data_IF_001621375483
#
_entry.id   IF_001621375483
#
_cell.length_a   1.000
_cell.length_b   1.000
_cell.length_c   1.000
_cell.angle_alpha   90.00
_cell.angle_beta   90.00
_cell.angle_gamma   90.00
#
_symmetry.space_group_name_H-M   'P 1'
#
loop_
_entity.id
_entity.type
_entity.pdbx_description
1 polymer ?
#
# COMPACT_ATOMS: atom_id res chain seq x y z
N UNK A 1 -10.13 -7.08 16.44
CA UNK A 1 -10.51 -6.29 15.63
C UNK A 1 -11.58 -5.50 15.75
N UNK A 2 -12.74 -6.45 15.69
CA UNK A 2 -14.40 -5.50 15.90
C UNK A 2 -13.87 -5.46 17.39
N UNK A 3 -13.31 -5.77 18.29
CA UNK A 3 -13.54 -4.95 19.69
C UNK A 3 -13.02 -3.67 19.73
N UNK A 4 -12.37 -3.08 18.77
CA UNK A 4 -10.89 -1.75 18.40
C UNK A 4 -11.95 -0.71 17.90
N UNK A 5 -13.35 -1.39 16.72
CA UNK A 5 -14.06 -0.67 15.55
C UNK A 5 -12.81 -0.44 14.58
N UNK A 6 -11.95 -1.34 14.54
CA UNK A 6 -11.35 -1.38 13.40
C UNK A 6 -11.78 -1.39 12.26
N UNK A 7 -11.93 -0.65 11.33
CA UNK A 7 -12.55 -0.94 9.87
C UNK A 7 -11.25 -1.49 8.58
N UNK A 8 -10.19 -1.91 8.65
CA UNK A 8 -9.13 -2.33 8.04
C UNK A 8 -8.15 -2.95 8.75
N UNK A 9 -7.80 -4.06 7.75
CA UNK A 9 -6.67 -4.93 8.69
C UNK A 9 -5.87 -4.77 6.91
N UNK A 10 -4.58 -4.51 7.61
CA UNK A 10 -3.70 -4.28 6.47
C UNK A 10 -2.32 -5.53 7.08
N UNK A 11 -2.43 -6.54 5.45
CA UNK A 11 -1.40 -7.29 5.70
C UNK A 11 -0.64 -7.67 4.59
N UNK A 12 0.63 -8.42 4.90
CA UNK A 12 1.51 -8.47 3.50
C UNK A 12 0.84 -9.65 3.03
N UNK A 13 1.00 -9.72 1.70
CA UNK A 13 0.64 -10.78 1.22
C UNK A 13 1.14 -12.16 1.34
N UNK A 14 2.25 -11.93 1.38
CA UNK A 14 3.51 -12.80 1.36
C UNK A 14 4.53 -13.38 0.55
N UNK A 15 4.81 -14.46 0.55
CA UNK A 15 6.18 -14.82 -0.33
C UNK A 15 6.07 -16.42 -1.12
N UNK A 16 6.77 -16.41 -2.56
CA UNK A 16 6.67 -17.37 -2.80
C UNK A 16 7.33 -18.71 -2.65
N UNK A 17 8.57 -18.85 -1.49
CA UNK A 17 9.30 -19.30 -0.91
C UNK A 17 10.27 -20.41 -1.87
N UNK A 18 10.55 -20.24 -3.18
CA UNK A 18 11.14 -21.00 -3.95
C UNK A 18 10.13 -22.24 -4.30
N UNK A 19 8.50 -22.30 -4.32
CA UNK A 19 7.69 -22.80 -4.78
C UNK A 19 6.78 -22.28 -6.25
N UNK A 20 7.50 -21.12 -6.78
CA UNK A 20 6.72 -20.50 -7.69
C UNK A 20 5.53 -19.39 -7.85
N UNK A 21 5.97 -18.57 -8.71
CA UNK A 21 4.83 -17.38 -8.38
C UNK A 21 3.04 -18.08 -8.07
N UNK A 22 2.90 -18.69 -9.17
CA UNK A 22 1.91 -19.72 -9.24
C UNK A 22 0.96 -20.00 -8.02
N UNK A 23 1.83 -20.88 -7.68
CA UNK A 23 1.47 -21.84 -6.16
C UNK A 23 1.74 -20.98 -5.35
N UNK A 24 2.31 -19.96 -4.94
CA UNK A 24 2.67 -18.71 -3.83
C UNK A 24 0.91 -18.26 -3.79
N UNK A 25 0.55 -17.56 -4.82
CA UNK A 25 -0.65 -16.99 -4.80
C UNK A 25 -1.54 -18.12 -4.73
N UNK A 26 -1.98 -19.27 -5.18
CA UNK A 26 -2.49 -20.44 -4.69
C UNK A 26 -2.46 -20.50 -3.12
N UNK A 27 -1.60 -20.00 -2.80
CA UNK A 27 -1.84 -20.86 -0.95
C UNK A 27 -1.68 -19.67 -0.42
N UNK A 28 -1.82 -18.53 -0.30
CA UNK A 28 -2.45 -17.10 -0.30
C UNK A 28 -3.43 -16.78 -0.74
N UNK A 29 -4.54 -17.06 -1.57
CA UNK A 29 -5.71 -17.32 -1.51
C UNK A 29 -6.21 -18.18 -1.20
N UNK A 30 -5.86 -19.39 -1.29
CA UNK A 30 -6.46 -20.43 -0.17
C UNK A 30 -6.46 -19.95 1.53
N UNK A 31 -5.43 -19.60 1.80
CA UNK A 31 -5.09 -18.61 3.47
C UNK A 31 -6.67 -17.70 3.76
N UNK A 32 -6.61 -16.63 2.74
CA UNK A 32 -7.33 -15.62 2.85
C UNK A 32 -8.65 -16.11 2.89
N UNK A 33 -9.32 -16.87 2.14
CA UNK A 33 -10.73 -17.66 2.15
C UNK A 33 -10.88 -18.27 2.79
N UNK A 34 -10.40 -19.08 3.95
CA UNK A 34 -10.22 -19.91 4.71
C UNK A 34 -10.69 -19.12 6.41
N UNK A 35 -9.65 -18.06 6.40
CA UNK A 35 -10.11 -17.14 6.95
C UNK A 35 -11.18 -16.27 6.99
N UNK A 36 -11.67 -15.96 5.57
CA UNK A 36 -12.71 -15.12 5.46
C UNK A 36 -13.99 -15.64 5.67
N UNK A 37 -14.17 -17.34 5.81
CA UNK A 37 -14.87 -17.86 6.26
C UNK A 37 -14.96 -18.61 7.23
N UNK A 38 -14.42 -18.41 8.43
CA UNK A 38 -14.46 -18.29 9.54
C UNK A 38 -14.63 -16.96 9.95
N UNK A 39 -14.27 -16.03 9.50
CA UNK A 39 -15.04 -14.61 10.10
C UNK A 39 -15.85 -13.90 9.48
N UNK A 40 -16.99 -13.62 10.41
CA UNK A 40 -18.33 -13.02 10.12
C UNK A 40 -18.40 -11.58 10.06
N UNK A 41 -17.17 -10.98 11.07
CA UNK A 41 -17.06 -9.69 10.99
C UNK A 41 -17.11 -8.34 10.27
N UNK A 42 -17.12 -7.19 10.37
CA UNK A 42 -17.34 -6.32 9.34
C UNK A 42 -15.60 -5.47 8.62
N UNK A 43 -14.60 -6.21 9.73
CA UNK A 43 -13.05 -5.47 9.00
C UNK A 43 -12.72 -6.37 8.02
N UNK A 44 -12.63 -5.44 6.89
CA UNK A 44 -11.82 -5.75 5.85
C UNK A 44 -10.41 -6.03 5.50
N UNK A 45 -10.04 -7.02 5.14
CA UNK A 45 -8.92 -7.75 5.14
C UNK A 45 -7.89 -6.39 3.80
N UNK A 46 -7.32 -6.35 3.82
CA UNK A 46 -6.26 -5.02 2.67
C UNK A 46 -4.87 -6.10 3.00
N UNK A 47 -4.54 -6.14 1.57
CA UNK A 47 -3.40 -6.55 0.98
C UNK A 47 -2.93 -5.44 0.48
N UNK A 48 -1.49 -5.67 1.30
CA UNK A 48 -0.30 -4.53 0.66
C UNK A 48 0.55 -4.76 -0.20
N UNK A 49 0.81 -3.93 -1.05
CA UNK A 49 1.56 -3.53 -2.11
C UNK A 49 2.92 -3.77 -1.70
N UNK A 50 4.21 -4.53 -2.49
CA UNK A 50 5.45 -4.88 -2.10
C UNK A 50 6.45 -4.24 -2.57
N UNK A 51 7.26 -4.35 -2.32
CA UNK A 51 8.75 -3.99 -2.95
C UNK A 51 9.42 -4.78 -3.74
N UNK A 52 8.55 -5.97 -3.66
CA UNK A 52 9.23 -7.27 -4.47
C UNK A 52 10.69 -7.92 -3.88
N UNK A 53 11.16 -7.36 -2.27
CA UNK A 53 12.33 -8.36 -2.32
C UNK A 53 12.31 -9.72 -2.15
N UNK A 54 13.50 -10.30 -2.87
CA UNK A 54 13.06 -11.48 -2.74
C UNK A 54 12.31 -12.36 -3.49
N UNK A 55 11.43 -13.58 -2.81
CA UNK A 55 10.21 -13.64 -3.44
C UNK A 55 9.03 -13.28 -2.87
N UNK A 56 8.87 -12.00 -2.44
CA UNK A 56 7.76 -11.61 -2.16
C UNK A 56 6.92 -11.04 -3.70
N UNK A 57 5.30 -11.83 -2.76
CA UNK A 57 3.94 -11.70 -3.59
C UNK A 57 3.40 -10.16 -3.48
N UNK A 58 2.76 -9.96 -4.61
CA UNK A 58 2.05 -8.44 -4.08
C UNK A 58 2.89 -7.21 -4.91
N UNK A 59 4.02 -7.21 -5.42
CA UNK A 59 4.81 -6.04 -5.74
C UNK A 59 4.56 -6.09 -7.12
N UNK A 60 3.82 -6.43 -8.19
CA UNK A 60 3.14 -6.16 -9.16
C UNK A 60 1.63 -6.14 -9.06
N UNK A 61 0.80 -5.32 -9.57
CA UNK A 61 -0.14 -4.85 -9.54
C UNK A 61 -0.58 -6.15 -10.26
N UNK A 62 -0.34 -7.19 -11.14
CA UNK A 62 -1.08 -8.66 -11.87
C UNK A 62 -1.15 -9.46 -10.69
N UNK A 63 -0.01 -9.75 -9.08
CA UNK A 63 0.26 -10.33 -8.57
C UNK A 63 -1.13 -10.22 -7.38
N UNK A 64 -1.67 -9.26 -7.60
CA UNK A 64 -2.56 -8.39 -6.29
C UNK A 64 -3.84 -9.12 -7.67
N UNK A 65 -3.89 -8.78 -8.52
CA UNK A 65 -5.48 -8.95 -9.19
C UNK A 65 -5.51 -10.70 -9.51
N UNK A 66 -4.22 -11.11 -9.21
CA UNK A 66 -4.45 -12.89 -9.72
C UNK A 66 -5.23 -13.28 -8.16
N UNK A 67 -4.42 -12.95 -7.10
CA UNK A 67 -4.39 -13.16 -5.47
C UNK A 67 -6.52 -13.06 -5.42
N UNK A 68 -6.96 -11.55 -5.98
CA UNK A 68 -8.52 -11.44 -5.80
C UNK A 68 -9.42 -12.11 -6.73
N UNK A 69 -8.42 -12.65 -7.80
CA UNK A 69 -9.30 -13.23 -8.61
C UNK A 69 -10.05 -14.55 -8.30
N UNK A 70 -8.91 -15.18 -7.37
CA UNK A 70 -8.75 -16.57 -6.51
C UNK A 70 -9.90 -16.66 -5.06
N UNK A 71 -9.84 -15.55 -4.69
CA UNK A 71 -11.29 -15.79 -3.66
C UNK A 71 -12.24 -16.09 -4.04
N UNK A 72 -13.33 -16.35 -2.65
CA UNK A 72 -14.63 -16.64 -3.08
C UNK A 72 -15.41 -15.19 -2.63
N UNK A 73 -15.06 -14.49 -1.67
CA UNK A 73 -15.46 -13.23 -1.03
C UNK A 73 -14.48 -12.33 -1.37
N UNK A 74 -14.01 -11.81 -2.45
CA UNK A 74 -13.46 -10.54 -2.97
C UNK A 74 -14.04 -9.06 -2.56
N UNK A 75 -14.85 -9.21 -2.78
CA UNK A 75 -15.18 -7.90 -2.19
C UNK A 75 -15.57 -7.23 -0.37
N UNK A 76 -14.76 -8.37 0.50
CA UNK A 76 -14.26 -8.60 1.81
C UNK A 76 -12.89 -8.08 1.70
N UNK A 77 -12.09 -8.46 0.33
CA UNK A 77 -10.54 -7.87 0.53
C UNK A 77 -10.48 -6.48 -0.37
N UNK A 78 -10.10 -5.32 0.21
CA UNK A 78 -9.22 -4.12 -0.48
C UNK A 78 -7.61 -4.44 -0.64
N UNK A 79 -7.35 -3.18 -0.95
CA UNK A 79 -5.66 -2.86 -1.12
C UNK A 79 -5.58 -1.88 -0.59
N UNK A 80 -4.26 -2.06 0.23
CA UNK A 80 -3.38 -0.92 0.86
C UNK A 80 -2.14 -0.31 -0.49
N UNK A 81 -2.24 0.31 -0.79
CA UNK A 81 -0.80 0.77 -1.20
C UNK A 81 0.10 1.44 -0.60
N UNK A 82 1.79 1.02 -0.35
CA UNK A 82 2.72 1.37 0.47
C UNK A 82 3.19 2.28 -0.56
N UNK A 83 3.92 4.03 -0.55
CA UNK A 83 4.57 4.70 -1.33
C UNK A 83 5.76 4.01 -1.55
N UNK A 84 6.71 3.90 -0.45
CA UNK A 84 8.26 3.49 -0.65
C UNK A 84 7.95 2.28 -1.56
N UNK A 85 6.94 1.33 -0.85
CA UNK A 85 7.22 -0.52 -1.44
C UNK A 85 7.04 -0.34 -3.11
N UNK A 86 6.21 0.64 -3.78
CA UNK A 86 5.84 0.86 -5.05
C UNK A 86 6.83 1.58 -5.60
N UNK A 87 7.61 2.28 -4.96
CA UNK A 87 8.78 3.38 -5.57
C UNK A 87 10.04 1.82 -5.39
N UNK A 88 10.03 1.52 -4.31
CA UNK A 88 11.44 0.30 -4.50
C UNK A 88 10.88 -0.77 -5.52
N UNK A 89 9.36 -0.82 -6.12
CA UNK A 89 9.72 -2.22 -7.03
C UNK A 89 9.19 -1.53 -7.79
N UNK A 90 9.86 0.12 -8.66
CA UNK A 90 9.88 0.25 -10.02
C UNK A 90 8.43 1.37 -10.45
N UNK A 91 7.26 1.44 -9.49
CA UNK A 91 6.31 2.58 -9.72
C UNK A 91 6.81 3.73 -9.38
N UNK A 92 6.59 4.36 -10.70
CA UNK A 92 7.37 5.91 -10.88
C UNK A 92 5.90 6.70 -9.56
N UNK A 93 6.08 6.53 -8.42
CA UNK A 93 4.97 7.41 -7.69
C UNK A 93 5.58 8.82 -7.49
N UNK A 94 6.51 9.15 -7.93
CA UNK A 94 6.54 10.47 -8.62
C UNK A 94 6.01 11.69 -9.27
N UNK A 95 4.97 10.82 -10.24
CA UNK A 95 4.76 11.02 -11.34
C UNK A 95 3.08 10.86 -11.16
N UNK A 96 2.32 11.01 -10.25
CA UNK A 96 0.74 10.58 -10.12
C UNK A 96 0.04 10.26 -11.03
N UNK A 97 0.12 11.28 -11.87
CA UNK A 97 -1.05 10.88 -12.93
C UNK A 97 -1.06 9.30 -13.38
N UNK A 98 0.27 9.43 -13.96
CA UNK A 98 1.01 8.38 -15.08
C UNK A 98 0.86 7.15 -13.92
N UNK A 99 1.11 6.96 -12.99
CA UNK A 99 1.22 5.89 -11.70
C UNK A 99 0.01 5.76 -11.36
N UNK A 100 -1.20 6.62 -11.09
CA UNK A 100 -2.94 6.42 -10.92
C UNK A 100 -3.31 5.93 -12.10
N UNK A 101 -3.00 5.92 -13.51
CA UNK A 101 -3.65 5.25 -14.39
C UNK A 101 -3.15 3.69 -14.60
N UNK A 102 -1.76 3.18 -14.50
CA UNK A 102 -1.13 2.15 -14.09
C UNK A 102 -2.15 1.25 -12.53
N UNK A 103 -2.09 2.05 -11.93
CA UNK A 103 -2.79 1.48 -10.47
C UNK A 103 -4.00 1.08 -11.13
N UNK A 104 -4.57 1.55 -11.91
CA UNK A 104 -6.29 1.79 -11.89
C UNK A 104 -6.21 0.70 -13.34
N UNK A 105 -5.51 0.74 -14.28
CA UNK A 105 -5.47 -0.65 -15.32
C UNK A 105 -5.05 -2.08 -14.68
N UNK A 106 -4.06 -1.91 -13.86
CA UNK A 106 -3.80 -3.35 -13.24
C UNK A 106 -4.61 -3.72 -11.80
N UNK A 107 -5.30 -2.97 -11.04
CA UNK A 107 -5.93 -3.43 -9.99
C UNK A 107 -7.56 -2.72 -9.23
N UNK A 108 -7.94 -1.75 -10.10
CA UNK A 108 -9.01 -0.61 -9.87
C UNK A 108 -8.93 0.04 -8.57
N UNK A 109 -8.59 1.66 -8.90
CA UNK A 109 -8.83 2.57 -7.68
C UNK A 109 -9.52 2.19 -6.72
N UNK A 110 -10.42 1.72 -7.31
CA UNK A 110 -12.14 1.20 -5.86
C UNK A 110 -11.46 0.55 -5.13
N UNK A 111 -10.38 -0.52 -5.62
CA UNK A 111 -10.42 -1.54 -4.28
C UNK A 111 -9.33 -0.96 -3.85
N UNK A 112 -8.64 0.43 -3.86
CA UNK A 112 -7.80 0.89 -3.25
C UNK A 112 -8.16 1.46 -1.83
N UNK A 113 -8.33 1.02 -0.11
CA UNK A 113 -9.16 1.75 0.36
C UNK A 113 -7.65 2.35 1.69
N UNK A 114 -6.73 2.21 1.77
CA UNK A 114 -5.67 2.66 2.55
C UNK A 114 -4.19 2.97 1.81
N UNK A 115 -3.40 3.89 2.07
CA UNK A 115 -1.87 4.35 2.07
C UNK A 115 -1.58 4.54 2.84
N UNK A 116 -0.36 3.54 2.79
CA UNK A 116 0.56 3.95 4.04
C UNK A 116 1.79 4.66 3.13
N UNK A 117 2.05 6.13 3.79
CA UNK A 117 2.72 7.08 3.16
C UNK A 117 4.26 7.07 3.91
N UNK A 118 5.38 6.50 2.81
CA UNK A 118 6.51 6.50 3.36
C UNK A 118 7.56 7.02 2.41
N UNK A 119 8.34 7.50 2.58
CA UNK A 119 9.71 8.07 1.81
C UNK A 119 10.71 6.43 1.57
N UNK A 120 11.21 6.71 0.68
CA UNK A 120 12.35 5.39 0.41
C UNK A 120 13.81 5.55 0.66
N UNK A 121 14.27 5.11 1.40
CA UNK A 121 15.72 5.28 1.57
C UNK A 121 16.20 5.09 0.43
N UNK A 122 15.78 3.84 -0.69
CA UNK A 122 16.46 3.24 -1.51
C UNK A 122 15.57 3.55 -2.90
N UNK A 123 16.74 3.73 -3.93
CA UNK A 123 16.35 4.43 -5.15
C UNK A 123 14.74 3.53 -5.93
N UNK A 124 14.38 4.15 -6.84
CA UNK A 124 13.08 3.40 -7.65
C UNK A 124 13.45 2.37 -8.32
N UNK A 125 13.46 1.08 -8.31
CA UNK A 125 13.21 -0.13 -8.88
C UNK A 125 14.05 -0.97 -7.93
N UNK A 126 14.67 -0.27 -6.78
CA UNK A 126 15.59 -0.86 -6.08
C UNK A 126 15.44 -2.77 -5.45
N UNK A 127 14.17 -2.85 -5.44
CA UNK A 127 13.40 -4.23 -4.77
C UNK A 127 13.82 -3.79 -3.18
N UNK A 128 13.47 -3.16 -2.62
CA UNK A 128 14.17 -3.41 -0.85
C UNK A 128 13.25 -2.31 -0.43
N UNK A 129 12.34 -3.35 0.39
CA UNK A 129 11.80 -2.12 1.28
C UNK A 129 12.74 -1.20 2.49
N UNK A 130 12.57 -0.17 3.01
CA UNK A 130 13.52 0.62 3.79
C UNK A 130 12.81 2.01 3.83
N UNK A 131 11.83 2.27 4.90
CA UNK A 131 10.98 3.32 5.12
C UNK A 131 12.24 4.53 5.21
N UNK A 132 11.98 5.57 4.48
CA UNK A 132 12.43 7.02 5.34
C UNK A 132 11.91 7.76 5.89
N UNK A 133 12.02 9.01 6.92
CA UNK A 133 10.74 10.01 7.18
C UNK A 133 10.64 10.59 5.74
N UNK A 134 9.45 11.44 5.94
CA UNK A 134 9.04 12.36 4.47
C UNK A 134 9.63 13.33 4.47
N UNK A 135 10.22 13.16 3.00
CA UNK A 135 10.87 14.09 2.04
C UNK A 135 11.95 14.12 2.62
N UNK A 136 13.11 13.08 3.19
CA UNK A 136 14.53 12.55 3.53
C UNK A 136 14.87 11.83 2.40
N UNK A 137 14.31 10.38 2.00
CA UNK A 137 14.20 10.00 1.11
C UNK A 137 14.30 10.43 -0.42
N UNK A 138 14.12 8.96 -0.48
CA UNK A 138 14.86 9.14 -2.87
C UNK A 138 13.20 9.92 -3.35
N UNK A 139 11.82 9.44 -2.89
CA UNK A 139 10.90 9.75 -3.27
C UNK A 139 10.43 11.35 -3.15
N UNK A 140 10.63 11.67 -1.82
CA UNK A 140 10.97 13.52 -1.29
C UNK A 140 9.36 13.76 -0.52
N UNK A 141 9.16 14.70 -0.04
CA UNK A 141 7.85 15.61 0.55
C UNK A 141 7.37 15.94 -0.82
N UNK A 142 7.63 16.73 -1.79
CA UNK A 142 6.78 17.31 -2.95
C UNK A 142 5.85 16.16 -3.56
N UNK A 143 6.53 15.17 -4.09
CA UNK A 143 5.52 13.97 -5.01
C UNK A 143 4.87 13.60 -4.01
N UNK A 144 5.24 13.58 -2.50
CA UNK A 144 4.06 12.60 -1.44
C UNK A 144 3.08 13.44 -1.30
N UNK A 145 3.33 14.65 -1.17
CA UNK A 145 2.59 15.90 -0.75
C UNK A 145 1.07 15.68 -2.31
N UNK A 146 2.12 15.72 -3.22
CA UNK A 146 1.31 15.87 -4.81
C UNK A 146 0.16 14.45 -4.52
N UNK A 147 0.74 13.06 -4.24
CA UNK A 147 0.08 12.11 -4.12
C UNK A 147 -1.20 11.91 -3.18
N UNK A 148 -0.71 12.89 -1.99
CA UNK A 148 -1.87 12.75 -1.13
C UNK A 148 -3.26 13.90 -1.29
N UNK A 149 -2.80 14.79 -1.94
CA UNK A 149 -4.06 16.22 -2.11
C UNK A 149 -4.49 15.96 -3.80
N UNK A 150 -4.02 14.55 -4.20
CA UNK A 150 -4.45 14.14 -5.66
C UNK A 150 -6.34 13.95 -5.64
N UNK A 151 -6.77 14.20 -6.28
CA UNK A 151 -7.87 14.12 -6.35
C UNK A 151 -9.24 12.54 -6.11
N UNK A 152 -8.31 11.96 -7.03
CA UNK A 152 -8.40 10.08 -6.48
C UNK A 152 -8.19 9.75 -5.69
N UNK A 153 -7.28 9.93 -4.84
CA UNK A 153 -6.86 9.35 -3.70
C UNK A 153 -7.23 10.24 -2.40
N UNK A 154 -7.37 11.72 -1.95
CA UNK A 154 -7.42 12.77 -1.21
C UNK A 154 -8.22 11.90 0.04
N UNK A 155 -8.96 10.98 -0.25
CA UNK A 155 -10.54 10.56 0.31
C UNK A 155 -9.91 9.41 1.24
N UNK A 156 -8.91 8.56 1.11
CA UNK A 156 -8.22 7.65 1.73
C UNK A 156 -7.54 8.06 2.68
N UNK A 157 -7.64 7.42 3.74
CA UNK A 157 -6.98 6.95 5.02
C UNK A 157 -5.58 6.93 4.61
N UNK A 158 -4.37 7.96 5.46
CA UNK A 158 -3.09 7.85 5.20
C UNK A 158 -2.18 7.58 6.52
N UNK A 159 -1.28 6.10 6.68
CA UNK A 159 -1.11 6.18 7.73
C UNK A 159 0.71 6.39 7.62
N UNK A 160 1.23 6.75 8.76
CA UNK A 160 2.99 7.20 8.38
C UNK A 160 3.46 5.46 9.07
N UNK A 161 4.16 5.05 8.89
CA UNK A 161 5.07 3.88 9.12
C UNK A 161 6.77 4.38 9.38
N UNK A 162 7.09 5.62 9.03
CA UNK A 162 8.29 6.19 9.09
C UNK A 162 9.46 5.85 10.11
N UNK A 163 10.54 5.73 9.51
CA UNK A 163 10.96 5.28 11.18
C UNK A 163 11.11 6.52 11.99
N UNK A 164 11.72 6.66 13.50
CA UNK A 164 11.66 7.39 14.20
C UNK A 164 10.45 7.03 15.58
N UNK A 165 10.77 7.82 16.60
CA UNK A 165 9.59 7.98 17.62
C UNK A 165 8.55 8.49 17.80
N UNK A 166 7.43 8.32 18.81
CA UNK A 166 5.69 8.80 18.28
C UNK A 166 5.94 10.45 17.85
N UNK A 167 6.95 11.08 18.58
CA UNK A 167 7.18 12.79 18.65
C UNK A 167 7.29 12.60 16.91
N UNK A 168 8.23 12.08 15.90
CA UNK A 168 8.34 12.39 14.55
C UNK A 168 7.02 12.03 13.66
N UNK A 169 6.29 11.43 14.24
CA UNK A 169 4.56 11.42 13.64
C UNK A 169 3.96 12.33 13.56
N UNK A 170 4.43 12.98 14.94
CA UNK A 170 3.93 14.50 15.16
C UNK A 170 3.70 15.67 14.25
N UNK A 171 5.51 15.32 13.82
CA UNK A 171 6.31 16.63 13.29
C UNK A 171 5.65 16.35 11.78
N UNK A 172 6.15 15.33 11.43
CA UNK A 172 5.52 14.85 9.76
C UNK A 172 3.79 15.12 9.52
N UNK A 173 2.68 15.00 10.28
CA UNK A 173 1.52 14.79 10.05
C UNK A 173 1.27 16.76 10.43
N UNK A 174 1.89 17.66 11.24
CA UNK A 174 1.77 18.84 11.35
C UNK A 174 2.58 19.56 9.87
N UNK A 175 3.91 18.71 9.63
CA UNK A 175 4.11 19.49 7.95
C UNK A 175 3.26 18.94 7.07
N UNK A 176 2.57 17.96 7.01
CA UNK A 176 1.51 17.78 5.91
C UNK A 176 0.15 18.63 5.75
N UNK A 177 -0.34 18.84 6.74
CA UNK A 177 -1.64 19.35 6.87
C UNK A 177 -0.89 21.21 6.66
N UNK A 178 0.00 21.88 7.36
CA UNK A 178 0.59 22.89 7.40
C UNK A 178 1.09 23.14 5.63
N UNK A 179 1.53 22.58 4.44
CA UNK A 179 1.46 22.38 3.14
C UNK A 179 0.33 22.13 2.42
N UNK A 180 -0.92 21.39 2.86
CA UNK A 180 -2.10 20.96 2.12
C UNK A 180 -2.33 22.71 2.17
N UNK A 181 -2.89 23.01 3.48
CA UNK A 181 -3.36 24.81 4.18
C UNK A 181 -2.80 25.44 2.67
N UNK A 182 -1.59 25.45 2.17
CA UNK A 182 -1.22 26.54 1.78
C UNK A 182 -1.75 26.23 0.34
N UNK A 183 -1.82 25.12 0.08
CA UNK A 183 -2.04 24.38 -1.71
C UNK A 183 -3.77 24.83 -1.71
N UNK A 184 -4.52 25.13 -1.00
CA UNK A 184 -5.71 25.22 -0.78
C UNK A 184 -6.15 26.74 -1.07
N UNK A 185 -5.40 27.60 -0.87
CA UNK A 185 -5.60 29.13 -0.46
C UNK A 185 -5.02 30.42 -1.33
#
# INVERSE_FOLDING_TARGET
MESCGCRYYVVHPGSHVNQGREKGIQLIAGAINAILASYRGSTMMLLETMAGQGSELGASFHDLADILAKLDEPERVGICIDTCHLFAGGFSVIRPEQFLDELEAGISLEKVKACHLNDSKMPEGSFKDRHEILGQGEIGFGPLLELISHPRLRHLPFILETPGELEHYGEEIAAIRAALEKTTG
#
